data_IF_499421391458
#
_entry.id   IF_499421391458
#
_cell.length_a   1.000
_cell.length_b   1.000
_cell.length_c   1.000
_cell.angle_alpha   90.00
_cell.angle_beta   90.00
_cell.angle_gamma   90.00
#
_symmetry.space_group_name_H-M   'P 1'
#
loop_
_entity.id
_entity.type
_entity.pdbx_description
1 polymer ?
#
# COMPACT_ATOMS: atom_id res chain seq x y z
N UNK A 1 -15.40 -7.01 11.89
CA UNK A 1 -17.21 -6.27 12.67
C UNK A 1 -17.09 -4.90 11.67
N UNK A 2 -18.11 -4.37 10.99
CA UNK A 2 -18.42 -3.85 10.25
C UNK A 2 -18.75 -3.10 11.01
N UNK A 3 -18.50 -2.53 11.37
CA UNK A 3 -19.14 -0.28 12.45
C UNK A 3 -20.05 0.32 11.63
N UNK A 4 -20.38 0.15 10.17
CA UNK A 4 -20.78 0.73 9.04
C UNK A 4 -21.69 -0.06 8.60
N UNK A 5 -23.34 0.67 8.17
CA UNK A 5 -24.48 0.06 7.06
C UNK A 5 -23.74 0.19 5.97
N UNK A 6 -22.63 0.46 5.59
CA UNK A 6 -22.07 0.83 4.33
C UNK A 6 -21.21 -0.36 3.89
N UNK A 7 -21.03 -0.94 2.52
CA UNK A 7 -20.57 -2.08 2.26
C UNK A 7 -19.33 -2.01 1.71
N UNK A 8 -18.26 -2.44 2.04
CA UNK A 8 -16.62 -2.61 1.91
C UNK A 8 -16.92 -1.40 0.25
N UNK A 9 -17.72 -2.53 -0.69
CA UNK A 9 -17.61 -1.60 -2.18
C UNK A 9 -18.04 -0.52 -2.21
N UNK A 10 -18.41 0.17 -1.45
CA UNK A 10 -19.23 1.79 -1.68
C UNK A 10 -17.84 2.85 -0.98
N UNK A 11 -16.48 2.04 -0.76
CA UNK A 11 -14.88 2.48 -0.32
C UNK A 11 -14.34 2.36 -1.81
N UNK A 12 -14.01 3.27 -2.33
CA UNK A 12 -12.97 3.84 -3.45
C UNK A 12 -11.22 4.16 -2.74
N UNK A 13 -10.34 4.56 -3.90
CA UNK A 13 -9.27 4.09 -2.79
C UNK A 13 -8.47 4.06 -4.16
N UNK A 14 -7.04 4.61 -4.37
CA UNK A 14 -6.35 5.03 -5.44
C UNK A 14 -4.93 3.69 -5.57
N UNK A 15 -4.78 3.09 -4.10
CA UNK A 15 -3.73 2.41 -4.09
C UNK A 15 -3.60 1.98 -2.60
N UNK A 16 -3.06 0.38 -1.77
CA UNK A 16 -2.65 -0.22 -0.83
C UNK A 16 -1.64 0.40 -0.66
N UNK A 17 -1.52 0.90 1.29
CA UNK A 17 -0.42 1.36 1.49
C UNK A 17 0.37 0.40 2.20
N UNK A 18 1.46 0.49 2.75
CA UNK A 18 1.85 0.20 3.99
C UNK A 18 1.68 -0.41 5.45
N UNK A 19 1.33 -1.05 5.37
CA UNK A 19 0.82 -1.95 6.68
C UNK A 19 1.27 -1.15 8.23
N UNK A 20 2.67 -1.55 8.04
CA UNK A 20 3.52 -1.14 8.46
C UNK A 20 4.50 0.05 8.57
N UNK A 21 3.57 1.14 8.99
CA UNK A 21 3.92 2.89 8.22
C UNK A 21 2.69 3.51 8.65
N UNK A 22 3.13 4.91 9.05
CA UNK A 22 2.36 6.21 9.25
C UNK A 22 2.24 6.59 7.72
N UNK A 23 0.81 6.24 7.43
CA UNK A 23 0.61 6.74 5.79
C UNK A 23 -0.76 7.40 6.27
N UNK A 24 -0.77 7.98 4.92
CA UNK A 24 -2.03 9.22 4.28
C UNK A 24 -2.17 9.24 3.13
N UNK A 25 -3.93 8.87 2.68
CA UNK A 25 -4.14 8.57 1.65
C UNK A 25 -5.70 9.01 1.34
N UNK A 26 -5.98 9.56 0.53
CA UNK A 26 -7.27 9.87 -0.08
C UNK A 26 -8.17 8.52 -0.42
N UNK A 27 -9.64 8.48 0.62
CA UNK A 27 -10.96 7.38 0.18
C UNK A 27 -12.02 8.13 -0.22
N UNK A 28 -12.21 7.71 -1.17
CA UNK A 28 -14.09 8.16 -1.48
C UNK A 28 -15.05 7.24 -0.77
N UNK A 29 -16.21 7.54 -0.24
CA UNK A 29 -17.08 6.85 -0.21
C UNK A 29 -18.19 7.87 -0.73
N UNK A 30 -19.13 6.56 -1.26
CA UNK A 30 -20.53 7.23 -2.02
C UNK A 30 -21.54 6.82 -0.97
N UNK A 31 -22.74 8.32 -0.74
CA UNK A 31 -23.66 8.68 -0.11
C UNK A 31 -23.39 8.75 1.10
N UNK A 32 -22.44 8.94 1.94
CA UNK A 32 -22.17 9.07 3.30
C UNK A 32 -21.70 10.76 4.22
N UNK A 33 -22.66 11.42 4.90
CA UNK A 33 -22.21 12.49 4.97
C UNK A 33 -20.84 12.35 6.10
N UNK A 34 -19.74 13.43 6.40
CA UNK A 34 -18.73 13.53 6.99
C UNK A 34 -19.07 13.15 8.23
N UNK A 35 -20.03 13.63 9.08
CA UNK A 35 -20.35 13.50 10.68
C UNK A 35 -20.15 12.22 10.91
N UNK A 36 -20.85 10.90 9.88
CA UNK A 36 -20.95 9.87 10.18
C UNK A 36 -19.67 8.81 10.13
N UNK A 37 -18.67 9.39 9.30
CA UNK A 37 -17.57 8.86 9.20
C UNK A 37 -16.81 9.31 10.85
N UNK A 38 -16.88 10.63 11.06
CA UNK A 38 -15.82 11.04 12.59
C UNK A 38 -16.50 10.46 13.22
N UNK A 39 -17.68 10.44 13.60
CA UNK A 39 -18.04 9.63 14.80
C UNK A 39 -17.73 8.11 15.24
N UNK A 40 -17.84 7.69 13.77
CA UNK A 40 -17.39 6.10 14.11
C UNK A 40 -16.06 5.77 13.87
N UNK A 41 -14.98 6.77 13.29
CA UNK A 41 -13.80 6.68 13.71
C UNK A 41 -12.77 7.48 14.90
N UNK A 42 -13.73 7.90 16.02
CA UNK A 42 -13.05 9.13 16.96
C UNK A 42 -12.44 8.02 17.83
N UNK A 43 -13.16 6.93 18.15
CA UNK A 43 -12.33 6.58 19.00
C UNK A 43 -11.66 5.04 18.68
N UNK A 44 -11.26 5.10 17.40
CA UNK A 44 -10.38 4.46 16.62
C UNK A 44 -8.65 4.66 16.88
N UNK A 45 -7.99 4.61 18.00
CA UNK A 45 -6.37 4.50 17.85
C UNK A 45 -5.88 3.99 16.28
N UNK A 46 -5.25 4.82 15.73
CA UNK A 46 -4.55 4.61 14.68
C UNK A 46 -5.33 5.41 13.05
N UNK A 47 -6.04 5.73 13.38
CA UNK A 47 -7.58 6.20 12.55
C UNK A 47 -6.98 7.38 12.47
N UNK A 48 -6.92 8.58 11.59
CA UNK A 48 -7.43 9.89 11.66
C UNK A 48 -8.43 10.65 10.17
N UNK A 49 -9.23 10.68 10.10
CA UNK A 49 -10.07 11.56 9.03
C UNK A 49 -10.05 12.90 8.94
N UNK A 50 -9.86 13.40 7.29
CA UNK A 50 -9.76 14.68 7.89
C UNK A 50 -9.58 15.46 5.90
N UNK A 51 -10.03 16.78 5.83
CA UNK A 51 -9.84 17.06 4.70
C UNK A 51 -10.87 16.62 3.44
N UNK A 52 -11.68 16.50 4.12
CA UNK A 52 -13.56 16.24 3.40
C UNK A 52 -13.79 17.37 2.17
N UNK A 53 -13.92 16.36 1.29
CA UNK A 53 -14.75 16.92 -0.16
C UNK A 53 -15.61 16.34 -0.92
N UNK A 54 -16.50 17.00 -1.32
CA UNK A 54 -17.78 16.33 -1.72
C UNK A 54 -17.24 15.99 -3.90
N UNK A 55 -16.98 15.17 -4.31
CA UNK A 55 -16.76 15.22 -5.39
C UNK A 55 -17.55 14.01 -6.48
N UNK A 56 -17.96 14.40 -7.66
CA UNK A 56 -18.74 13.62 -8.09
C UNK A 56 -18.96 12.04 -8.85
N UNK A 57 -17.12 12.02 -8.88
CA UNK A 57 -16.51 10.62 -9.23
C UNK A 57 -15.88 9.66 -7.68
N UNK A 58 -15.39 8.60 -7.91
CA UNK A 58 -14.73 8.13 -6.91
C UNK A 58 -13.61 8.03 -7.12
N UNK A 59 -12.57 7.79 -6.04
CA UNK A 59 -11.36 7.21 -6.53
C UNK A 59 -11.51 5.67 -6.88
N UNK A 60 -10.11 5.80 -7.66
CA UNK A 60 -10.05 4.10 -8.44
C UNK A 60 -8.79 4.04 -8.61
N UNK A 61 -8.77 2.51 -8.34
CA UNK A 61 -7.49 2.03 -8.37
C UNK A 61 -6.45 2.50 -9.54
N UNK A 62 -4.97 2.93 -9.08
CA UNK A 62 -4.61 3.45 -10.34
C UNK A 62 -4.27 4.84 -10.62
N UNK A 63 -5.51 5.17 -10.21
CA UNK A 63 -5.34 6.97 -9.83
C UNK A 63 -4.08 7.78 -9.51
N UNK A 64 -3.39 7.68 -8.98
CA UNK A 64 -2.37 8.13 -8.46
C UNK A 64 -0.99 7.97 -9.16
N UNK A 65 -0.21 9.09 -8.80
CA UNK A 65 0.55 9.05 -9.93
C UNK A 65 2.14 8.51 -9.67
N UNK A 66 1.89 8.25 -7.81
CA UNK A 66 3.15 7.68 -6.86
C UNK A 66 2.91 8.03 -5.29
N UNK A 67 3.61 7.86 -4.95
CA UNK A 67 4.25 7.96 -2.99
C UNK A 67 4.99 9.07 -2.59
N UNK A 68 4.96 9.85 -2.31
CA UNK A 68 6.25 10.42 -0.85
C UNK A 68 6.47 9.50 0.06
N UNK A 69 7.97 9.29 0.27
CA UNK A 69 8.41 8.14 1.16
C UNK A 69 9.32 9.55 2.08
N UNK A 70 8.72 9.48 3.23
CA UNK A 70 9.54 9.94 4.29
C UNK A 70 10.43 8.42 5.20
N UNK A 71 11.49 8.36 4.99
CA UNK A 71 12.09 6.76 5.77
C UNK A 71 13.21 7.65 6.49
N UNK A 72 13.32 6.52 7.69
CA UNK A 72 14.55 7.23 8.53
C UNK A 72 15.36 5.91 8.92
N UNK A 73 16.35 5.62 8.01
CA UNK A 73 17.35 4.56 8.28
C UNK A 73 17.79 4.67 10.12
N UNK A 74 17.74 3.72 10.64
CA UNK A 74 18.60 3.45 12.15
C UNK A 74 20.04 2.82 11.71
N UNK A 75 20.68 2.68 12.60
CA UNK A 75 22.16 2.03 13.10
C UNK A 75 22.95 1.68 11.51
N UNK A 76 22.90 2.78 10.99
CA UNK A 76 23.30 2.97 9.53
C UNK A 76 24.95 2.50 9.95
N UNK A 77 26.08 1.98 9.26
CA UNK A 77 27.44 2.16 9.62
C UNK A 77 28.20 2.15 8.03
N UNK A 78 28.57 2.96 8.26
CA UNK A 78 29.91 3.35 7.27
C UNK A 78 30.74 5.10 7.57
N UNK A 79 31.34 5.32 6.43
CA UNK A 79 31.56 6.74 6.78
C UNK A 79 31.05 7.89 6.14
N UNK A 80 30.84 8.66 6.87
CA UNK A 80 29.72 10.33 6.54
C UNK A 80 29.98 10.11 5.14
N UNK A 81 31.36 10.22 4.02
CA UNK A 81 31.18 10.26 2.67
C UNK A 81 30.89 9.61 2.08
N UNK A 82 30.94 8.03 1.92
CA UNK A 82 30.24 7.33 1.43
C UNK A 82 28.72 7.40 1.67
N UNK A 83 28.11 7.49 2.66
CA UNK A 83 26.76 7.29 2.84
C UNK A 83 26.46 8.56 1.93
N UNK A 84 27.31 9.89 2.25
CA UNK A 84 26.33 11.27 1.58
C UNK A 84 26.38 10.81 0.13
N UNK A 85 27.74 10.35 -0.59
CA UNK A 85 27.62 9.48 -1.74
C UNK A 85 26.89 8.66 -2.28
N UNK A 86 26.52 8.27 -1.60
CA UNK A 86 25.57 7.03 -2.04
C UNK A 86 24.29 7.72 -2.00
N UNK A 87 23.79 8.50 -1.14
CA UNK A 87 22.17 9.20 -1.36
C UNK A 87 22.78 10.33 -2.26
N UNK A 88 23.72 10.86 -2.79
CA UNK A 88 23.80 11.70 -4.00
C UNK A 88 23.46 11.03 -5.30
N UNK A 89 24.12 9.84 -5.57
CA UNK A 89 24.05 9.05 -6.49
C UNK A 89 22.65 8.07 -6.91
N UNK A 90 22.21 8.09 -5.35
CA UNK A 90 20.39 7.93 -5.70
C UNK A 90 19.69 8.98 -5.59
N UNK A 91 19.80 10.33 -5.70
CA UNK A 91 19.31 11.69 -6.20
C UNK A 91 19.20 11.57 -7.66
N UNK A 92 20.38 11.77 -7.94
CA UNK A 92 20.89 12.12 -9.16
C UNK A 92 20.51 10.95 -10.06
N UNK A 93 21.43 9.65 -10.47
CA UNK A 93 20.88 8.21 -11.08
C UNK A 93 19.65 7.56 -10.76
N UNK A 94 19.09 7.42 -9.54
CA UNK A 94 17.65 7.05 -9.60
C UNK A 94 18.04 5.48 -8.99
N UNK A 95 17.13 4.45 -9.05
CA UNK A 95 17.58 3.45 -8.50
C UNK A 95 16.86 2.31 -9.57
N UNK A 96 17.27 0.92 -9.83
CA UNK A 96 16.68 -0.12 -11.06
C UNK A 96 15.11 -0.14 -10.08
N UNK A 97 14.61 -0.09 -10.77
CA UNK A 97 12.47 -0.51 -10.96
C UNK A 97 12.38 -2.11 -10.32
N UNK A 98 13.46 -2.96 -9.74
CA UNK A 98 13.01 -3.91 -9.28
C UNK A 98 11.35 -3.77 -8.84
N UNK A 99 10.79 -5.69 -9.00
CA UNK A 99 9.32 -6.24 -8.10
C UNK A 99 10.57 -6.25 -6.55
N UNK A 100 10.34 -5.66 -5.56
CA UNK A 100 10.37 -6.17 -4.58
C UNK A 100 9.92 -7.54 -3.80
N UNK A 101 10.63 -8.01 -2.67
CA UNK A 101 10.23 -9.20 -2.33
C UNK A 101 8.72 -9.46 -2.07
N UNK A 102 8.19 -8.46 -1.26
CA UNK A 102 6.88 -8.17 -0.95
C UNK A 102 5.55 -8.91 -2.57
N UNK A 103 6.30 -8.43 -3.56
CA UNK A 103 5.16 -8.84 -4.44
C UNK A 103 5.17 -10.12 -4.66
N UNK A 104 6.63 -11.23 -4.40
CA UNK A 104 6.44 -12.37 -4.36
C UNK A 104 6.14 -13.70 -3.28
N UNK A 105 5.40 -12.84 -2.40
CA UNK A 105 5.16 -13.09 -1.11
C UNK A 105 6.19 -13.37 -0.08
N UNK A 106 5.63 -12.74 0.92
CA UNK A 106 6.51 -12.61 2.42
C UNK A 106 6.51 -13.87 3.12
N UNK A 107 5.52 -15.01 3.11
CA UNK A 107 5.17 -16.38 3.27
C UNK A 107 6.38 -17.39 2.66
N UNK A 108 6.12 -18.56 3.27
CA UNK A 108 7.79 -19.52 2.88
C UNK A 108 6.34 -20.28 1.26
N UNK A 109 5.96 -19.45 0.77
CA UNK A 109 4.90 -20.02 -0.52
C UNK A 109 5.65 -18.79 -1.81
N UNK A 110 6.39 -18.97 -2.86
CA UNK A 110 6.92 -18.41 -3.39
C UNK A 110 5.84 -17.86 -4.54
N UNK A 111 5.01 -16.73 -4.70
CA UNK A 111 3.77 -16.96 -5.73
C UNK A 111 4.29 -17.28 -7.31
N UNK A 112 5.22 -16.83 -7.43
CA UNK A 112 5.72 -16.60 -8.67
C UNK A 112 5.84 -18.36 -9.50
N UNK A 113 6.47 -19.12 -8.33
CA UNK A 113 6.28 -20.29 -8.40
C UNK A 113 4.74 -20.74 -8.92
N UNK A 114 4.07 -21.10 -8.25
CA UNK A 114 2.64 -20.87 -8.40
C UNK A 114 2.72 -20.50 -9.54
N UNK A 115 2.17 -18.87 -9.99
CA UNK A 115 2.01 -18.19 -11.40
C UNK A 115 2.87 -19.25 -12.81
N UNK A 116 4.05 -19.80 -12.51
CA UNK A 116 4.48 -20.51 -13.11
C UNK A 116 3.61 -21.81 -13.56
N UNK A 117 3.30 -22.86 -12.57
CA UNK A 117 2.80 -24.06 -13.02
C UNK A 117 1.15 -23.74 -12.93
N UNK A 118 0.56 -22.35 -12.72
CA UNK A 118 -0.67 -22.38 -13.76
C UNK A 118 -0.39 -22.28 -15.45
N UNK A 119 0.81 -21.21 -15.29
CA UNK A 119 0.70 -21.03 -16.84
C UNK A 119 0.89 -21.98 -17.74
N UNK A 120 1.28 -23.71 -17.03
CA UNK A 120 1.69 -24.99 -17.55
C UNK A 120 0.85 -25.25 -17.42
N UNK A 121 -0.67 -25.35 -16.44
CA UNK A 121 -1.85 -26.15 -16.58
C UNK A 121 -1.78 -27.16 -16.00
N UNK A 122 -0.33 -26.63 -15.02
CA UNK A 122 -0.13 -28.29 -14.06
C UNK A 122 -0.81 -27.95 -12.57
N UNK A 123 -2.12 -28.23 -12.79
CA UNK A 123 -3.16 -28.40 -11.06
C UNK A 123 -2.70 -29.20 -10.16
N UNK A 124 -2.00 -30.11 -10.59
CA UNK A 124 -1.54 -30.93 -9.28
C UNK A 124 -1.06 -29.86 -8.38
N UNK A 125 0.43 -29.79 -9.18
CA UNK A 125 1.45 -28.89 -8.59
C UNK A 125 1.16 -27.54 -7.75
N UNK A 126 -0.03 -27.36 -8.58
CA UNK A 126 -0.53 -26.04 -7.70
C UNK A 126 -1.26 -25.89 -6.53
N UNK A 127 -1.92 -26.89 -6.68
CA UNK A 127 -2.58 -27.28 -5.37
C UNK A 127 -1.96 -27.94 -4.09
N UNK A 128 -1.01 -28.80 -4.63
CA UNK A 128 0.10 -28.97 -3.41
C UNK A 128 1.34 -28.01 -3.27
N UNK A 129 1.45 -26.92 -3.75
CA UNK A 129 2.17 -25.82 -3.39
C UNK A 129 1.20 -24.87 -2.63
N UNK A 130 0.08 -25.05 -2.32
CA UNK A 130 -1.01 -23.63 -2.14
C UNK A 130 -1.14 -24.53 0.04
#
# INVERSE_FOLDING_TARGET
MLFYRVKPNNFGYAGTKDKRAKTSQLVSVSRVPPHKLWNATRFHRGIELGNFRFRPTPQKLGQLRGNHFRIVLREVKGADEVITSAIESLKVRGFINYYGPQRFGTTSIPTHTIGKELLKSNWQQVEETL
#
